data_IF_586820871887
#
_entry.id   IF_586820871887
#
_cell.length_a   1.000
_cell.length_b   1.000
_cell.length_c   1.000
_cell.angle_alpha   90.00
_cell.angle_beta   90.00
_cell.angle_gamma   90.00
#
_symmetry.space_group_name_H-M   'P 1'
#
loop_
_entity.id
_entity.type
_entity.pdbx_description
1 polymer ?
#
# COMPACT_ATOMS: atom_id res chain seq x y z
N UNK A 1 -17.08 -21.04 5.10
CA UNK A 1 -15.67 -20.60 5.13
C UNK A 1 -15.13 -19.75 4.32
N UNK A 2 -15.11 -18.38 3.88
CA UNK A 2 -15.26 -17.45 3.71
C UNK A 2 -13.47 -16.80 2.80
N UNK A 3 -13.23 -16.87 1.74
CA UNK A 3 -11.90 -17.00 1.35
C UNK A 3 -11.01 -15.75 2.17
N UNK A 4 -10.16 -16.37 2.43
CA UNK A 4 -9.03 -15.79 3.58
C UNK A 4 -8.41 -14.42 3.13
N UNK A 5 -8.57 -13.63 4.23
CA UNK A 5 -7.64 -12.55 4.09
C UNK A 5 -6.10 -12.77 4.33
N UNK A 6 -5.77 -13.34 3.31
CA UNK A 6 -4.15 -13.32 2.80
C UNK A 6 -3.68 -11.99 3.19
N UNK A 7 -2.20 -11.72 3.70
CA UNK A 7 -1.58 -10.23 3.72
C UNK A 7 -1.07 -10.48 2.25
N UNK A 8 -0.58 -9.51 2.04
CA UNK A 8 0.51 -8.76 1.23
C UNK A 8 1.11 -8.81 0.89
N UNK A 9 2.38 -9.98 1.44
CA UNK A 9 3.36 -10.48 1.26
C UNK A 9 3.16 -11.95 0.63
N UNK A 10 2.05 -12.72 0.81
CA UNK A 10 1.05 -14.17 0.43
C UNK A 10 0.83 -13.84 -0.76
N UNK A 11 -0.07 -12.63 -0.84
CA UNK A 11 -0.52 -12.59 -2.31
C UNK A 11 0.45 -11.74 -2.95
N UNK A 12 1.80 -11.71 -2.67
CA UNK A 12 2.60 -11.37 -3.73
C UNK A 12 3.39 -12.52 -3.97
N UNK A 13 3.49 -13.44 -3.49
CA UNK A 13 4.39 -14.61 -3.64
C UNK A 13 3.19 -15.89 -4.64
N UNK A 14 1.80 -15.87 -4.28
CA UNK A 14 0.69 -16.79 -4.84
C UNK A 14 0.61 -16.01 -6.02
N UNK A 15 0.19 -15.01 -6.31
CA UNK A 15 0.41 -14.09 -7.50
C UNK A 15 0.69 -12.86 -8.09
N UNK A 16 0.51 -12.87 -9.21
CA UNK A 16 1.96 -11.14 -9.77
C UNK A 16 0.62 -10.10 -9.65
N UNK A 17 0.36 -9.42 -9.06
CA UNK A 17 -0.62 -8.06 -8.99
C UNK A 17 -0.27 -7.48 -10.24
N UNK A 18 -1.38 -6.78 -11.25
CA UNK A 18 -0.95 -5.88 -12.56
C UNK A 18 -0.14 -4.65 -11.18
N UNK A 19 0.29 -3.57 -12.52
CA UNK A 19 0.75 -2.62 -11.77
C UNK A 19 -0.43 -1.66 -11.66
N UNK A 20 -1.34 -2.05 -11.69
CA UNK A 20 -2.70 -0.63 -11.38
C UNK A 20 -3.22 -1.06 -9.92
N UNK A 21 -2.88 -2.94 -9.89
CA UNK A 21 -3.56 -3.15 -8.32
C UNK A 21 -2.71 -3.03 -7.59
N UNK A 22 -1.14 -2.92 -8.18
CA UNK A 22 0.05 -2.65 -6.41
C UNK A 22 -0.44 -1.19 -6.65
N UNK A 23 -0.48 -0.07 -7.65
CA UNK A 23 -1.14 1.41 -7.16
C UNK A 23 -2.78 1.73 -6.65
N UNK A 24 -3.08 0.83 -6.63
CA UNK A 24 -4.25 0.92 -6.06
C UNK A 24 -4.68 0.71 -4.76
N UNK A 25 -3.57 -0.32 -4.31
CA UNK A 25 -3.50 -0.62 -3.19
C UNK A 25 -2.74 0.19 -2.52
N UNK A 26 -1.37 0.48 -3.18
CA UNK A 26 -0.94 1.73 -2.07
C UNK A 26 -1.94 3.28 -1.55
N UNK A 27 -3.38 3.23 -3.25
CA UNK A 27 -3.81 4.11 -2.69
C UNK A 27 -4.58 4.23 -1.14
N UNK A 28 -5.09 2.91 -1.10
CA UNK A 28 -6.12 2.62 -0.37
C UNK A 28 -5.47 2.70 0.95
N UNK A 29 -4.13 2.31 0.92
CA UNK A 29 -3.30 2.03 1.96
C UNK A 29 -3.07 3.41 2.42
N UNK A 30 -2.90 4.59 1.81
CA UNK A 30 -2.66 5.73 1.78
C UNK A 30 -3.98 6.58 2.32
N UNK A 31 -5.20 6.22 2.56
CA UNK A 31 -6.62 6.97 2.35
C UNK A 31 -6.73 5.97 3.89
N UNK A 32 -6.22 4.68 4.05
CA UNK A 32 -6.39 3.78 5.65
C UNK A 32 -5.53 4.86 6.76
N UNK A 33 -4.45 5.08 6.58
CA UNK A 33 -3.12 5.39 7.14
C UNK A 33 -3.72 7.01 7.01
N UNK A 34 -4.37 8.13 6.36
CA UNK A 34 -4.45 9.54 6.85
C UNK A 34 -5.80 9.46 7.41
N UNK A 35 -6.80 8.86 7.22
CA UNK A 35 -7.53 8.58 8.70
C UNK A 35 -7.62 8.38 9.74
N UNK A 36 -6.32 7.61 9.76
CA UNK A 36 -5.77 7.03 11.37
C UNK A 36 -5.18 8.40 12.05
N UNK A 37 -4.51 8.98 11.07
CA UNK A 37 -3.59 10.61 11.35
C UNK A 37 -4.62 11.21 11.79
N UNK A 38 -5.87 11.68 10.52
CA UNK A 38 -6.94 12.74 11.19
C UNK A 38 -7.70 12.38 12.86
N UNK A 39 -7.70 10.93 13.33
CA UNK A 39 -8.03 10.79 14.11
C UNK A 39 -6.86 10.85 15.26
N UNK A 40 -5.76 11.24 15.16
CA UNK A 40 -4.92 11.62 16.53
C UNK A 40 -3.94 10.38 16.48
N UNK A 41 -4.02 9.26 15.41
CA UNK A 41 -2.89 8.10 15.82
C UNK A 41 -1.63 7.87 14.64
N UNK A 42 -0.57 7.66 14.70
CA UNK A 42 0.44 6.84 14.24
C UNK A 42 -0.16 5.47 14.26
N UNK A 43 0.15 4.81 12.59
CA UNK A 43 0.38 3.13 12.77
C UNK A 43 1.60 2.42 13.06
N UNK A 44 2.66 3.38 12.52
CA UNK A 44 4.44 2.95 13.13
C UNK A 44 4.75 1.87 12.96
N UNK A 45 4.20 0.86 12.33
CA UNK A 45 4.28 -0.69 12.53
C UNK A 45 3.71 -0.89 10.99
N UNK A 46 3.58 0.04 9.74
CA UNK A 46 3.47 -0.21 8.79
C UNK A 46 3.85 -1.27 7.76
N UNK A 47 3.89 -2.29 7.50
CA UNK A 47 4.46 -3.40 6.64
C UNK A 47 3.62 -4.28 5.99
N UNK A 48 4.42 -4.87 5.12
CA UNK A 48 3.21 -5.68 3.83
C UNK A 48 2.35 -7.06 4.67
N UNK A 49 3.27 -7.05 6.09
CA UNK A 49 2.10 -8.39 6.92
C UNK A 49 0.96 -7.76 7.50
N UNK A 50 1.14 -6.33 7.50
CA UNK A 50 -0.03 -5.63 8.27
C UNK A 50 -0.96 -4.82 7.24
N UNK A 51 -0.98 -5.68 5.61
CA UNK A 51 -2.11 -5.51 4.95
C UNK A 51 -2.73 -6.30 4.39
N UNK A 52 -3.89 -6.32 4.70
CA UNK A 52 -5.04 -7.38 4.20
C UNK A 52 -5.26 -7.09 2.39
N UNK A 53 -4.66 -7.98 1.52
CA UNK A 53 -5.82 -7.60 0.10
C UNK A 53 -6.30 -8.42 -0.07
N UNK A 54 -7.99 -8.25 -0.70
CA UNK A 54 -8.54 -9.28 -1.29
C UNK A 54 -8.72 -8.60 -2.65
N UNK A 55 -8.07 -9.45 -3.85
CA UNK A 55 -7.90 -9.26 -4.73
C UNK A 55 -9.05 -10.08 -5.67
N UNK A 56 -10.35 -9.43 -6.27
CA UNK A 56 -10.97 -10.93 -7.01
C UNK A 56 -10.69 -11.35 -8.02
N UNK A 57 -10.79 -13.06 -7.42
CA UNK A 57 -10.50 -13.93 -8.86
C UNK A 57 -11.59 -13.82 -10.14
N UNK A 58 -10.60 -14.22 -11.14
CA UNK A 58 -11.46 -13.72 -12.45
C UNK A 58 -12.11 -15.74 -12.39
N UNK A 59 -12.21 -16.33 -11.09
CA UNK A 59 -13.12 -17.41 -11.29
C UNK A 59 -14.22 -17.40 -10.23
N UNK A 60 -14.70 -16.19 -9.58
CA UNK A 60 -15.63 -16.30 -8.57
C UNK A 60 -16.90 -15.18 -9.61
N UNK A 61 -16.52 -14.80 -10.80
CA UNK A 61 -17.26 -14.62 -11.49
C UNK A 61 -17.65 -15.03 -13.11
N UNK A 62 -16.92 -16.46 -12.88
CA UNK A 62 -17.05 -17.26 -14.27
C UNK A 62 -18.29 -17.79 -14.18
N UNK A 63 -19.27 -17.68 -13.08
CA UNK A 63 -20.73 -18.11 -13.73
C UNK A 63 -22.20 -16.79 -13.41
N UNK A 64 -21.53 -16.04 -13.13
CA UNK A 64 -22.19 -14.64 -13.59
C UNK A 64 -21.90 -13.98 -14.85
N UNK A 65 -21.26 -14.07 -15.97
CA UNK A 65 -21.09 -13.21 -17.38
C UNK A 65 -20.14 -14.46 -18.72
N UNK A 66 -21.22 -15.66 -18.47
CA UNK A 66 -20.77 -16.11 -20.00
C UNK A 66 -21.65 -14.96 -20.79
N UNK A 67 -20.88 -13.73 -21.80
CA UNK A 67 -21.01 -13.54 -22.87
C UNK A 67 -19.65 -12.79 -22.86
N UNK A 68 -19.51 -12.05 -24.07
CA UNK A 68 -18.70 -11.53 -24.80
C UNK A 68 -17.08 -11.24 -24.27
N UNK A 69 -16.09 -10.99 -25.86
CA UNK A 69 -14.77 -10.86 -25.75
C UNK A 69 -14.39 -9.57 -24.71
N UNK A 70 -13.34 -9.74 -23.90
CA UNK A 70 -13.70 -9.01 -22.34
C UNK A 70 -12.38 -9.50 -22.12
N UNK A 71 -11.50 -10.18 -22.34
CA UNK A 71 -10.48 -10.21 -21.67
C UNK A 71 -9.74 -9.72 -20.79
N UNK A 72 -9.02 -8.65 -21.65
CA UNK A 72 -8.08 -7.38 -20.70
C UNK A 72 -8.84 -6.66 -19.90
N UNK A 73 -10.52 -6.08 -20.47
CA UNK A 73 -11.19 -4.87 -19.82
C UNK A 73 -11.98 -5.65 -18.37
N UNK A 74 -11.99 -6.96 -18.23
CA UNK A 74 -12.11 -7.89 -16.93
C UNK A 74 -11.52 -7.98 -15.85
N UNK A 75 -10.26 -8.05 -16.65
CA UNK A 75 -9.03 -8.26 -15.38
C UNK A 75 -8.70 -6.78 -14.89
N UNK A 76 -8.65 -5.46 -15.35
CA UNK A 76 -9.03 -4.41 -14.70
C UNK A 76 -9.84 -3.79 -13.87
N UNK A 77 -10.80 -4.11 -14.13
CA UNK A 77 -11.75 -3.72 -13.38
C UNK A 77 -12.04 -4.50 -12.09
N UNK A 78 -11.34 -6.09 -11.56
CA UNK A 78 -10.71 -6.47 -10.74
C UNK A 78 -9.78 -5.61 -10.09
N UNK A 79 -9.16 -5.41 -10.88
CA UNK A 79 -7.72 -4.28 -10.31
C UNK A 79 -8.82 -3.39 -9.36
N UNK A 80 -9.57 -2.68 -9.81
CA UNK A 80 -10.46 -1.67 -9.12
C UNK A 80 -11.16 -1.90 -7.88
N UNK A 81 -11.63 -3.23 -8.34
CA UNK A 81 -12.34 -3.92 -6.74
C UNK A 81 -11.87 -4.52 -5.77
N UNK A 82 -10.37 -3.90 -6.01
CA UNK A 82 -8.95 -4.46 -4.86
C UNK A 82 -9.67 -3.97 -3.49
N UNK A 83 -9.86 -5.07 -2.54
CA UNK A 83 -10.37 -4.21 -0.88
C UNK A 83 -8.92 -4.71 -0.35
N UNK A 84 -8.68 -3.23 0.61
CA UNK A 84 -7.84 -3.36 1.12
C UNK A 84 -7.68 -3.47 3.12
N UNK A 85 -7.31 -3.92 3.68
CA UNK A 85 -7.33 -3.25 5.40
C UNK A 85 -6.36 -3.65 6.15
N UNK A 86 -5.78 -2.76 6.78
CA UNK A 86 -4.58 -2.73 7.55
C UNK A 86 -5.23 -3.59 8.90
N UNK A 87 -4.26 -4.49 9.72
CA UNK A 87 -3.93 -4.76 10.62
C UNK A 87 -2.89 -4.42 11.71
N UNK A 88 -2.65 -4.85 12.71
CA UNK A 88 -1.76 -4.41 13.88
C UNK A 88 -2.36 -2.94 14.83
N UNK A 89 -3.51 -2.70 14.79
CA UNK A 89 -4.26 -1.53 15.58
C UNK A 89 -3.80 -1.83 16.83
N UNK A 90 -2.62 -3.10 17.96
CA UNK A 90 -2.15 -3.11 18.76
C UNK A 90 -0.91 -2.32 18.54
N UNK A 91 -0.48 -1.86 17.66
CA UNK A 91 0.63 -0.84 17.38
C UNK A 91 0.71 0.41 17.57
N UNK A 92 -0.38 0.97 16.89
CA UNK A 92 -1.12 2.10 16.86
C UNK A 92 -0.73 2.69 18.09
N UNK A 93 -0.43 4.02 17.91
CA UNK A 93 -0.40 5.02 18.86
C UNK A 93 -0.49 6.50 18.89
N UNK A 94 -1.43 7.23 19.91
CA UNK A 94 -1.58 8.74 19.76
C UNK A 94 0.20 9.43 19.14
N UNK A 95 -0.19 9.96 18.44
CA UNK A 95 0.66 10.94 17.78
C UNK A 95 1.37 11.75 19.04
N UNK A 96 2.53 11.50 19.03
CA UNK A 96 3.70 12.36 20.15
C UNK A 96 3.84 11.39 21.09
N UNK A 97 3.61 10.11 21.05
CA UNK A 97 3.52 9.70 22.05
C UNK A 97 5.45 8.73 21.79
N UNK A 98 5.78 8.31 22.95
CA UNK A 98 7.59 8.25 23.27
C UNK A 98 7.38 6.61 23.21
N UNK A 99 6.32 6.03 24.12
CA UNK A 99 6.68 4.83 24.41
C UNK A 99 6.45 3.21 23.38
N UNK A 100 6.65 3.67 22.22
CA UNK A 100 6.51 2.33 20.69
C UNK A 100 7.63 2.00 20.97
N UNK A 101 8.28 2.79 20.33
CA UNK A 101 9.84 1.56 20.40
C UNK A 101 10.08 0.68 21.58
N UNK A 102 10.04 0.83 23.00
CA UNK A 102 9.96 0.23 23.97
C UNK A 102 8.98 -0.75 23.78
N UNK A 103 7.67 -1.09 23.77
CA UNK A 103 6.41 -1.90 23.63
C UNK A 103 7.29 -3.15 22.09
N UNK A 104 7.32 -2.30 21.18
CA UNK A 104 7.79 -3.55 20.39
C UNK A 104 9.08 -4.49 20.36
N UNK A 105 10.23 -3.61 21.13
CA UNK A 105 11.64 -3.94 21.37
C UNK A 105 11.29 -5.50 22.77
N UNK A 106 10.16 -4.94 23.71
CA UNK A 106 9.41 -5.95 24.82
C UNK A 106 9.04 -6.77 24.69
N UNK A 107 8.18 -6.57 23.42
CA UNK A 107 7.14 -7.93 23.05
C UNK A 107 7.54 -8.56 21.74
N UNK A 108 8.77 -8.58 21.34
CA UNK A 108 9.26 -9.54 20.39
C UNK A 108 10.31 -10.50 21.24
N UNK A 109 9.62 -12.29 20.83
CA UNK A 109 10.14 -12.86 21.61
C UNK A 109 11.94 -13.28 21.09
N UNK A 110 12.20 -12.47 19.79
CA UNK A 110 13.33 -12.63 19.13
C UNK A 110 13.77 -11.24 18.47
N UNK A 111 15.06 -10.70 19.09
CA UNK A 111 15.05 -9.66 18.87
C UNK A 111 16.25 -9.87 17.34
N UNK A 112 16.63 -10.68 16.71
CA UNK A 112 17.33 -11.42 15.59
C UNK A 112 15.74 -11.05 14.24
N UNK A 113 14.60 -11.83 14.64
CA UNK A 113 13.40 -12.02 13.80
C UNK A 113 12.85 -10.66 13.79
N UNK A 114 13.03 -9.82 14.39
CA UNK A 114 12.53 -8.42 14.58
C UNK A 114 13.25 -7.66 13.53
N UNK A 115 14.80 -7.60 14.19
CA UNK A 115 15.53 -7.23 12.97
C UNK A 115 15.57 -7.27 11.44
N UNK A 116 15.48 -8.73 11.27
CA UNK A 116 15.01 -8.82 9.76
C UNK A 116 13.75 -8.40 9.80
N UNK A 117 12.67 -8.77 9.66
CA UNK A 117 11.50 -8.68 9.45
C UNK A 117 10.62 -6.95 9.78
N UNK A 118 10.87 -6.03 10.46
CA UNK A 118 10.46 -4.88 11.11
C UNK A 118 11.43 -3.47 10.49
N UNK A 119 12.91 -3.57 10.43
CA UNK A 119 13.59 -2.90 10.59
C UNK A 119 13.94 -1.97 8.90
N UNK A 120 13.95 -2.78 8.14
CA UNK A 120 13.41 -1.96 6.68
C UNK A 120 12.11 -1.35 6.53
N UNK A 121 11.20 -0.89 7.70
CA UNK A 121 9.92 -0.60 7.05
C UNK A 121 9.77 0.54 8.35
N UNK A 122 10.38 0.60 9.89
CA UNK A 122 10.57 1.31 10.26
C UNK A 122 11.49 2.94 9.93
N UNK A 123 10.78 4.06 9.64
CA UNK A 123 11.54 5.05 10.46
C UNK A 123 13.23 5.05 10.94
N UNK A 124 14.09 5.37 10.62
CA UNK A 124 15.50 5.32 10.92
C UNK A 124 15.25 6.25 12.69
N UNK A 125 14.91 7.50 12.50
CA UNK A 125 14.80 8.03 13.85
C UNK A 125 13.80 6.90 14.93
N UNK A 126 13.00 6.35 14.80
CA UNK A 126 12.12 5.81 15.99
C UNK A 126 13.15 4.38 16.51
N UNK A 127 14.28 3.99 15.75
CA UNK A 127 15.19 3.19 16.16
C UNK A 127 16.15 3.85 17.36
N UNK A 128 16.45 5.41 16.59
CA UNK A 128 17.91 5.49 17.21
C UNK A 128 17.87 6.08 18.40
N UNK A 129 16.82 6.67 18.54
CA UNK A 129 15.94 8.04 19.74
C UNK A 129 15.00 8.17 20.58
N UNK A 130 14.59 7.67 20.57
CA UNK A 130 13.22 7.40 21.07
C UNK A 130 12.31 7.95 20.37
N UNK A 131 12.38 8.14 19.31
CA UNK A 131 11.60 9.59 18.67
C UNK A 131 9.83 9.29 18.60
N UNK A 132 9.27 10.34 19.10
CA UNK A 132 7.74 9.81 18.99
C UNK A 132 6.90 9.69 17.76
N UNK A 133 5.93 8.86 18.09
CA UNK A 133 5.16 8.50 16.99
C UNK A 133 4.53 9.67 16.25
N UNK A 134 4.65 9.34 14.81
CA UNK A 134 4.34 10.90 14.04
C UNK A 134 4.45 10.42 12.65
N UNK A 135 3.71 11.58 12.16
CA UNK A 135 3.25 10.81 10.75
C UNK A 135 3.97 10.56 9.31
N UNK A 136 5.34 11.19 9.86
CA UNK A 136 6.44 11.27 9.24
C UNK A 136 6.90 10.07 9.20
N UNK A 137 7.02 9.22 10.29
CA UNK A 137 7.35 7.97 10.41
C UNK A 137 6.40 6.46 9.46
N UNK A 138 5.39 6.71 9.51
CA UNK A 138 4.54 6.26 8.72
C UNK A 138 4.75 6.96 7.75
N UNK A 139 5.06 7.54 6.77
CA UNK A 139 5.23 8.27 5.52
C UNK A 139 6.52 7.16 5.11
N UNK A 140 7.31 7.35 5.91
CA UNK A 140 8.76 6.46 5.47
C UNK A 140 8.26 5.11 5.36
N UNK A 141 7.56 4.29 6.09
CA UNK A 141 7.13 2.95 5.77
C UNK A 141 6.19 3.02 4.56
N UNK A 142 5.18 4.06 4.10
CA UNK A 142 4.41 4.18 3.11
C UNK A 142 5.72 3.71 1.58
N UNK A 143 6.58 4.96 1.95
CA UNK A 143 7.59 5.45 0.48
C UNK A 143 8.41 3.71 0.60
N UNK A 144 8.80 3.09 1.44
CA UNK A 144 9.03 1.64 1.49
C UNK A 144 8.15 0.41 0.75
N UNK A 145 7.20 0.46 1.69
CA UNK A 145 6.22 -0.26 1.09
C UNK A 145 5.71 0.35 -0.81
N UNK A 146 5.42 1.08 -1.22
CA UNK A 146 5.47 1.40 -2.64
C UNK A 146 6.54 0.83 -3.26
N UNK A 147 7.92 1.24 -2.93
CA UNK A 147 9.08 0.81 -3.48
C UNK A 147 8.96 -0.94 -3.71
N UNK A 148 8.46 -1.37 -2.69
CA UNK A 148 8.68 -2.85 -2.64
C UNK A 148 7.59 -3.53 -3.71
N UNK A 149 6.44 -2.95 -3.48
CA UNK A 149 5.51 -3.47 -4.99
C UNK A 149 5.77 -2.97 -5.94
N UNK A 150 6.36 -1.66 -6.30
CA UNK A 150 6.63 -1.31 -7.66
C UNK A 150 7.98 -1.73 -8.15
N UNK A 151 8.88 -2.25 -7.34
CA UNK A 151 10.33 -2.80 -7.85
C UNK A 151 10.60 -4.02 -8.85
N UNK A 152 9.59 -4.82 -9.13
CA UNK A 152 9.77 -5.29 -10.40
C UNK A 152 9.46 -4.28 -12.20
N UNK A 153 9.06 -3.15 -11.49
CA UNK A 153 8.55 -2.23 -12.60
C UNK A 153 8.91 -0.45 -12.61
N UNK A 154 10.26 -0.18 -13.17
CA UNK A 154 10.32 1.08 -13.02
C UNK A 154 9.22 2.28 -13.30
N UNK A 155 9.07 2.88 -12.12
CA UNK A 155 7.47 3.68 -11.99
C UNK A 155 7.47 4.72 -12.35
N UNK A 156 7.11 6.33 -12.43
CA UNK A 156 7.51 7.48 -12.46
C UNK A 156 6.94 7.98 -10.91
N UNK A 157 6.28 6.74 -10.00
CA UNK A 157 5.94 7.22 -8.97
C UNK A 157 7.46 7.21 -7.77
N UNK A 158 8.47 6.27 -8.39
CA UNK A 158 9.91 6.39 -8.09
C UNK A 158 10.26 7.66 -7.15
N UNK A 159 10.57 8.21 -7.71
CA UNK A 159 10.85 9.99 -7.45
C UNK A 159 10.14 10.23 -5.86
N UNK A 160 8.56 10.38 -6.37
CA UNK A 160 8.03 10.63 -4.78
C UNK A 160 8.23 9.67 -3.96
N UNK A 161 8.29 8.11 -4.22
CA UNK A 161 8.56 7.31 -3.17
C UNK A 161 9.88 7.26 -2.41
N UNK A 162 10.91 7.75 -3.22
CA UNK A 162 12.13 8.02 -2.64
C UNK A 162 12.16 9.21 -1.52
N UNK A 163 11.78 10.30 -2.16
CA UNK A 163 11.51 11.41 -0.92
C UNK A 163 10.82 10.96 0.22
N UNK A 164 10.00 9.80 0.61
CA UNK A 164 9.23 9.35 1.79
C UNK A 164 10.08 8.53 2.51
N UNK A 165 11.25 8.34 1.77
CA UNK A 165 12.58 7.73 2.69
C UNK A 165 13.71 8.58 2.99
N UNK A 166 14.02 10.13 2.15
CA UNK A 166 14.39 10.92 2.83
C UNK A 166 14.21 11.09 4.31
N UNK A 167 15.20 12.54 4.54
CA UNK A 167 15.01 13.16 5.81
C UNK A 167 13.58 14.26 5.96
N UNK A 168 12.60 13.80 7.06
CA UNK A 168 11.96 14.07 7.53
C UNK A 168 11.17 15.50 7.05
N UNK A 169 11.87 16.73 6.82
CA UNK A 169 11.61 18.04 6.37
C UNK A 169 11.05 18.04 5.04
N UNK A 170 11.97 16.89 4.00
CA UNK A 170 11.36 16.85 2.40
C UNK A 170 10.19 15.40 2.18
N UNK A 171 9.41 15.05 3.42
CA UNK A 171 8.81 13.62 3.16
C UNK A 171 7.52 14.59 2.56
N UNK A 172 6.86 13.93 1.76
CA UNK A 172 5.46 14.28 1.71
C UNK A 172 4.66 14.07 2.74
N UNK A 173 3.55 14.91 3.04
CA UNK A 173 2.26 14.17 3.51
C UNK A 173 1.35 12.94 2.98
N UNK A 174 0.68 12.24 4.10
CA UNK A 174 0.18 11.05 3.15
C UNK A 174 -1.28 11.81 2.47
N UNK A 175 -1.73 13.03 2.53
CA UNK A 175 -2.50 13.35 1.51
C UNK A 175 -2.40 13.56 0.36
N UNK A 176 -1.07 14.26 -0.02
CA UNK A 176 -0.53 14.52 -1.63
C UNK A 176 0.18 13.03 -1.93
N UNK A 177 0.50 11.96 -0.82
CA UNK A 177 0.60 10.73 -1.51
C UNK A 177 -0.55 10.08 -1.77
N UNK A 178 -1.56 9.91 -1.39
CA UNK A 178 -3.00 9.55 -1.61
C UNK A 178 -3.25 10.34 -3.10
N UNK A 179 -3.42 11.84 -2.99
CA UNK A 179 -3.68 12.36 -4.67
C UNK A 179 -2.84 11.91 -5.76
N UNK A 180 -1.37 11.75 -5.12
CA UNK A 180 -0.44 11.11 -6.54
C UNK A 180 -0.38 9.48 -7.19
N UNK A 181 -1.38 8.42 -5.78
CA UNK A 181 -1.69 7.54 -6.34
C UNK A 181 -3.20 7.70 -7.00
N UNK A 182 -3.94 8.24 -6.48
CA UNK A 182 -5.74 8.49 -7.22
C UNK A 182 -5.28 9.20 -8.74
N UNK A 183 -4.58 10.19 -9.03
CA UNK A 183 -4.32 10.53 -9.99
C UNK A 183 -3.39 9.65 -11.02
N UNK A 184 -2.68 8.65 -10.39
CA UNK A 184 -2.15 7.73 -11.34
C UNK A 184 -3.09 6.41 -11.73
N UNK A 185 -3.73 6.13 -10.89
CA UNK A 185 -5.15 5.37 -11.13
C UNK A 185 -5.64 5.95 -12.46
N UNK A 186 -6.50 7.02 -12.00
CA UNK A 186 -7.42 8.26 -12.68
C UNK A 186 -6.55 7.82 -14.34
N UNK A 187 -5.24 8.09 -14.69
CA UNK A 187 -4.39 7.96 -15.31
C UNK A 187 -4.22 6.71 -16.45
N UNK A 188 -4.07 5.39 -14.99
CA UNK A 188 -3.70 3.91 -16.44
C UNK A 188 -5.31 3.89 -16.44
N UNK A 189 -6.64 4.34 -16.02
CA UNK A 189 -7.95 4.33 -16.55
C UNK A 189 -8.52 5.16 -17.74
N UNK A 190 -8.31 6.07 -17.54
CA UNK A 190 -8.62 6.76 -18.63
C UNK A 190 -7.95 6.75 -20.13
N UNK A 191 -6.56 6.26 -19.88
CA UNK A 191 -6.45 4.92 -21.58
C UNK A 191 -7.09 4.23 -21.70
N UNK A 192 -7.74 4.15 -21.39
CA UNK A 192 -8.58 3.03 -21.68
C UNK A 192 -10.28 3.14 -22.18
N UNK A 193 -10.86 4.22 -21.76
CA UNK A 193 -11.84 4.40 -22.69
C UNK A 193 -11.79 5.24 -24.07
N UNK A 194 -10.12 5.79 -24.23
CA UNK A 194 -9.83 6.67 -25.36
C UNK A 194 -9.56 6.11 -27.04
N UNK A 195 -9.44 4.78 -27.13
CA UNK A 195 -9.54 3.82 -28.48
C UNK A 195 -10.21 3.22 -29.38
N UNK A 196 -11.41 3.35 -28.78
CA UNK A 196 -12.84 2.90 -29.26
C UNK A 196 -13.33 4.08 -31.17
N UNK A 197 -12.18 5.02 -31.15
CA UNK A 197 -13.17 5.76 -31.83
C UNK A 197 -12.09 6.31 -33.21
N UNK A 198 -11.28 5.75 -33.65
CA UNK A 198 -10.45 5.49 -34.91
C UNK A 198 -11.22 5.27 -35.89
N UNK A 199 -12.31 5.75 -36.73
CA UNK A 199 -12.70 5.45 -38.12
C UNK A 199 -11.74 5.74 -38.86
N UNK A 200 -10.95 4.43 -39.43
CA UNK A 200 -10.79 3.99 -40.82
C UNK A 200 -11.13 5.25 -41.71
N UNK A 201 -10.08 6.27 -41.84
CA UNK A 201 -10.83 7.27 -43.42
C UNK A 201 -10.71 5.80 -44.54
N UNK A 202 -11.96 6.36 -44.85
CA UNK A 202 -12.32 5.17 -46.34
C UNK A 202 -11.89 5.72 -47.66
#
# INVERSE_FOLDING_TARGET
MTLHDKDLEQVLHERCPSVLARIVIMREVCRLVDAMHNNGFAHNDLCMSKVSVNIPSTQERNDERRKEEKGTEIARREDLDTKVMLFGVRFMRPLGDSAYFKIIWETSRDRETMRARCYPWLAPGLFTFCQKSSRAADVYSLGYLGRQLLAPHPHPLSSILRECLGPVKTRPSVPQLFHVFDNEVTHLTSNLVGHGGSKRPS
#
